data_IF_990608677546
#
_entry.id   IF_990608677546
#
_cell.length_a   1.000
_cell.length_b   1.000
_cell.length_c   1.000
_cell.angle_alpha   90.00
_cell.angle_beta   90.00
_cell.angle_gamma   90.00
#
_symmetry.space_group_name_H-M   'P 1'
#
loop_
_entity.id
_entity.type
_entity.pdbx_description
1 polymer ?
#
# COMPACT_ATOMS: atom_id res chain seq x y z
N UNK A 1 1.77 3.26 20.77
CA UNK A 1 1.21 3.59 19.36
C UNK A 1 -0.58 3.86 19.40
N UNK A 2 -1.15 5.00 19.57
CA UNK A 2 -2.47 4.42 19.16
C UNK A 2 -3.14 4.29 18.21
N UNK A 3 -4.46 3.35 18.45
CA UNK A 3 -4.86 2.07 16.81
C UNK A 3 -5.43 2.85 16.41
N UNK A 4 -3.89 3.12 14.97
CA UNK A 4 -4.19 3.53 13.61
C UNK A 4 -5.01 2.73 13.07
N UNK A 5 -5.70 1.31 12.81
CA UNK A 5 -6.53 0.51 12.95
C UNK A 5 -6.99 0.15 14.29
N UNK A 6 -8.62 0.57 13.78
CA UNK A 6 -10.05 -0.22 13.93
C UNK A 6 -10.41 -1.82 14.24
N UNK A 7 -11.09 -2.24 14.92
CA UNK A 7 -11.22 -3.57 14.54
C UNK A 7 -12.30 -4.04 13.14
N UNK A 8 -12.72 -2.89 12.97
CA UNK A 8 -13.70 -2.96 11.52
C UNK A 8 -12.40 -3.07 10.15
N UNK A 9 -11.19 -2.08 10.40
CA UNK A 9 -10.41 -1.64 9.50
C UNK A 9 -9.31 -3.45 9.40
N UNK A 10 -9.34 -3.83 10.04
CA UNK A 10 -8.22 -5.06 9.95
C UNK A 10 -9.06 -6.44 9.13
N UNK A 11 -11.33 -5.83 9.40
CA UNK A 11 -11.90 -7.01 9.34
C UNK A 11 -11.75 -6.76 7.64
N UNK A 12 -11.77 -5.47 7.33
CA UNK A 12 -11.87 -5.21 5.69
C UNK A 12 -10.58 -5.55 5.51
N UNK A 13 -9.41 -5.13 6.05
CA UNK A 13 -8.00 -4.94 5.19
C UNK A 13 -8.23 -6.79 5.25
N UNK A 14 -8.45 -8.12 6.15
CA UNK A 14 -8.59 -9.40 5.93
C UNK A 14 -9.21 -9.49 5.16
N UNK A 15 -10.78 -9.37 4.70
CA UNK A 15 -11.39 -9.12 3.82
C UNK A 15 -11.06 -9.14 2.50
N UNK A 16 -10.15 -7.90 2.14
CA UNK A 16 -9.78 -7.80 0.77
C UNK A 16 -8.07 -8.13 0.55
N UNK A 17 -7.48 -7.95 1.05
CA UNK A 17 -5.97 -9.00 0.89
C UNK A 17 -4.97 -9.78 2.05
N UNK A 18 -6.56 -10.74 1.95
CA UNK A 18 -6.04 -12.13 3.06
C UNK A 18 -4.90 -11.98 4.10
N UNK A 19 -5.06 -10.65 4.80
CA UNK A 19 -3.94 -9.61 5.87
C UNK A 19 -4.81 -9.98 7.21
N UNK A 20 -4.58 -11.22 7.66
CA UNK A 20 -4.57 -11.34 9.56
C UNK A 20 -3.74 -10.83 10.13
N UNK A 21 -2.55 -10.05 9.33
CA UNK A 21 -1.50 -9.20 9.99
C UNK A 21 -0.76 -8.18 9.14
N UNK A 22 -0.33 -7.20 9.30
CA UNK A 22 0.25 -6.27 8.32
C UNK A 22 1.06 -7.12 7.35
N UNK A 23 1.14 -7.23 6.11
CA UNK A 23 1.60 -7.90 4.94
C UNK A 23 3.35 -8.19 4.99
N UNK A 24 3.93 -9.25 4.94
CA UNK A 24 5.37 -9.21 4.90
C UNK A 24 5.76 -8.63 3.42
N UNK A 25 6.97 -8.21 3.02
CA UNK A 25 7.45 -8.04 1.99
C UNK A 25 6.91 -6.19 2.27
N UNK A 26 6.59 -5.63 0.57
CA UNK A 26 6.46 -4.32 0.51
C UNK A 26 4.99 -4.02 0.70
N UNK A 27 4.63 -2.56 0.88
CA UNK A 27 2.72 -2.56 0.95
C UNK A 27 2.83 -1.16 1.33
N UNK A 28 1.84 -0.33 1.05
CA UNK A 28 1.53 0.71 1.23
C UNK A 28 -0.17 0.58 1.20
N UNK A 29 -0.90 1.20 2.54
CA UNK A 29 -2.04 0.74 3.34
C UNK A 29 -2.64 2.31 3.37
N UNK A 30 -3.98 2.62 2.69
CA UNK A 30 -4.54 3.67 2.73
C UNK A 30 -5.99 3.54 3.11
N UNK A 31 -5.90 4.27 4.13
CA UNK A 31 -7.51 4.38 4.83
C UNK A 31 -7.95 6.28 4.62
N UNK A 32 -9.50 5.92 4.10
CA UNK A 32 -10.17 7.02 3.78
C UNK A 32 -9.26 8.25 2.86
N UNK A 33 -8.65 8.01 2.05
CA UNK A 33 -8.25 8.94 1.18
C UNK A 33 -6.55 9.22 1.91
N UNK A 34 -6.20 8.77 2.67
CA UNK A 34 -4.70 8.99 3.60
C UNK A 34 -4.22 7.47 3.34
N UNK A 35 -2.75 7.71 2.87
CA UNK A 35 -1.49 6.93 3.53
C UNK A 35 -1.43 6.43 5.05
N UNK A 36 -1.46 5.68 5.41
CA UNK A 36 -1.77 5.03 6.94
C UNK A 36 -0.68 4.43 7.26
N UNK A 37 -0.28 3.00 6.65
CA UNK A 37 1.19 2.71 6.27
C UNK A 37 2.05 2.61 5.10
N UNK A 38 2.89 2.30 5.09
CA UNK A 38 3.67 1.80 4.22
C UNK A 38 5.21 1.30 4.46
N UNK A 39 5.51 0.08 3.85
CA UNK A 39 7.06 -0.61 3.63
C UNK A 39 7.65 -0.91 2.24
N UNK A 40 9.05 -0.75 2.27
CA UNK A 40 9.59 -1.33 0.86
C UNK A 40 9.91 -2.74 1.52
N UNK A 41 10.28 -3.29 0.57
CA UNK A 41 11.32 -5.00 1.05
C UNK A 41 12.61 -4.57 0.59
N UNK A 42 13.07 -5.61 0.35
CA UNK A 42 14.11 -5.97 0.23
C UNK A 42 14.83 -5.53 -1.45
N UNK A 43 13.50 -5.96 -2.64
CA UNK A 43 13.55 -5.98 -4.12
C UNK A 43 12.48 -4.95 -4.84
N UNK A 44 11.57 -3.98 -3.72
CA UNK A 44 10.61 -3.44 -3.97
C UNK A 44 10.78 -1.73 -3.04
N UNK A 45 11.01 -0.99 -3.88
CA UNK A 45 10.87 0.39 -2.76
C UNK A 45 9.62 1.24 -3.39
N UNK A 46 8.89 1.13 -2.42
CA UNK A 46 7.92 2.65 -2.06
C UNK A 46 8.27 3.46 -1.95
N UNK A 47 8.02 4.37 -2.71
CA UNK A 47 8.06 5.88 -2.12
C UNK A 47 7.33 7.09 -2.53
N UNK A 48 7.19 7.84 -1.61
CA UNK A 48 6.03 9.21 -2.15
C UNK A 48 6.05 10.15 -3.24
N UNK A 49 5.44 9.71 -4.01
CA UNK A 49 5.46 10.61 -5.30
C UNK A 49 5.37 12.07 -5.36
N UNK A 50 6.58 12.69 -6.26
CA UNK A 50 6.85 14.31 -6.36
C UNK A 50 5.91 15.08 -6.86
N UNK A 51 5.68 15.93 -6.13
CA UNK A 51 4.19 17.07 -6.61
C UNK A 51 3.00 16.27 -6.86
N UNK A 52 2.64 15.32 -6.80
CA UNK A 52 0.98 14.51 -6.93
C UNK A 52 0.96 13.85 -5.70
N UNK A 53 -0.40 13.39 -5.46
CA UNK A 53 -0.80 12.74 -4.12
C UNK A 53 -0.70 11.01 -4.86
N UNK A 54 0.24 9.93 -4.16
CA UNK A 54 0.57 8.64 -4.45
C UNK A 54 1.75 8.91 -4.35
N UNK A 55 2.23 7.16 -4.68
CA UNK A 55 3.44 6.38 -4.91
C UNK A 55 3.45 6.33 -5.34
N UNK A 56 5.51 6.00 -6.51
CA UNK A 56 6.15 5.38 -7.28
C UNK A 56 6.69 4.42 -6.51
N UNK A 57 6.89 3.28 -7.17
CA UNK A 57 7.09 1.90 -6.80
C UNK A 57 7.98 1.56 -7.63
N UNK A 58 9.51 0.99 -7.10
CA UNK A 58 10.51 0.54 -7.89
C UNK A 58 10.83 -0.83 -7.85
N UNK A 59 10.26 -1.35 -8.63
CA UNK A 59 11.06 -3.13 -8.67
C UNK A 59 12.47 -3.56 -9.27
N UNK A 60 13.08 -3.86 -8.77
CA UNK A 60 14.69 -4.37 -8.62
C UNK A 60 14.89 -5.29 -10.11
N UNK A 61 15.80 -5.08 -10.89
CA UNK A 61 15.54 -6.31 -12.26
C UNK A 61 15.41 -7.92 -11.23
N UNK A 62 15.02 -8.35 -12.55
CA UNK A 62 15.24 -9.73 -12.02
C UNK A 62 14.69 -10.25 -10.27
N UNK A 63 13.71 -9.66 -9.88
CA UNK A 63 12.91 -9.51 -9.05
C UNK A 63 11.84 -10.68 -9.19
N UNK A 64 11.71 -12.36 -8.65
CA UNK A 64 10.75 -13.39 -8.77
C UNK A 64 10.12 -13.63 -7.68
N UNK A 65 8.70 -13.81 -7.66
CA UNK A 65 7.85 -14.30 -6.44
C UNK A 65 8.01 -13.46 -5.03
N UNK A 66 7.93 -12.03 -5.40
CA UNK A 66 7.84 -11.21 -4.24
C UNK A 66 6.97 -10.36 -4.85
N UNK A 67 5.96 -9.82 -3.43
CA UNK A 67 4.61 -9.12 -3.98
C UNK A 67 4.58 -8.02 -3.17
N UNK A 68 3.61 -6.88 -3.84
CA UNK A 68 3.55 -6.08 -3.41
C UNK A 68 1.90 -5.46 -3.13
N UNK A 69 1.73 -5.10 -2.29
CA UNK A 69 0.01 -4.98 -1.26
C UNK A 69 0.02 -3.47 -1.08
N UNK A 70 -0.95 -3.23 -1.90
CA UNK A 70 -1.87 -1.40 -2.04
C UNK A 70 -3.16 -1.26 -1.51
N UNK A 71 -3.49 -1.99 -0.40
CA UNK A 71 -5.14 -1.96 0.02
C UNK A 71 -5.37 -0.30 0.33
N UNK A 72 -6.86 0.08 -0.79
CA UNK A 72 -7.40 0.88 -0.20
C UNK A 72 -8.82 1.16 0.83
N UNK A 73 -9.06 1.27 1.69
CA UNK A 73 -10.15 1.24 2.68
C UNK A 73 -10.64 2.33 3.00
N UNK A 74 -12.26 2.25 2.56
CA UNK A 74 -13.35 2.90 2.96
C UNK A 74 -13.85 3.03 3.55
N UNK A 75 -14.05 3.76 5.08
CA UNK A 75 -15.57 3.27 5.70
C UNK A 75 -15.97 4.27 6.15
N UNK A 76 -15.63 6.18 5.31
CA UNK A 76 -16.61 7.32 5.40
C UNK A 76 -17.13 7.63 3.88
N UNK A 77 -18.12 8.14 4.01
CA UNK A 77 -19.14 8.70 2.96
C UNK A 77 -18.78 10.23 2.22
N UNK A 78 -18.22 10.19 1.22
CA UNK A 78 -17.96 11.89 0.84
C UNK A 78 -16.57 11.75 0.58
N UNK A 79 -15.95 10.53 0.45
CA UNK A 79 -14.20 10.69 0.44
C UNK A 79 -14.16 10.42 -0.90
N UNK A 80 -13.16 11.06 -1.27
CA UNK A 80 -12.70 11.60 -2.76
C UNK A 80 -11.31 11.29 -2.58
N UNK A 81 -11.20 10.19 -3.42
CA UNK A 81 -9.34 9.68 -3.38
C UNK A 81 -8.75 9.39 -5.06
N UNK A 82 -8.17 10.90 -4.99
CA UNK A 82 -7.23 10.73 -6.27
C UNK A 82 -5.67 10.54 -5.98
N UNK A 83 -5.32 9.37 -6.29
CA UNK A 83 -3.71 9.38 -6.52
C UNK A 83 -3.30 8.90 -7.91
N UNK A 84 -1.88 9.24 -7.85
CA UNK A 84 -1.16 8.64 -8.79
C UNK A 84 -0.05 7.85 -8.63
N UNK A 85 0.17 6.96 -9.07
CA UNK A 85 0.75 5.69 -8.88
C UNK A 85 1.81 5.48 -9.94
N UNK A 86 3.14 5.53 -10.00
CA UNK A 86 3.85 4.65 -11.35
C UNK A 86 4.46 3.60 -10.66
N UNK A 87 4.73 2.46 -11.41
CA UNK A 87 5.60 0.96 -11.12
C UNK A 87 6.60 1.35 -12.44
N UNK A 88 7.60 0.98 -11.94
CA UNK A 88 9.16 0.97 -12.52
C UNK A 88 9.70 -0.68 -12.71
N UNK A 89 9.14 -1.62 -13.51
CA UNK A 89 9.49 -2.46 -13.76
C UNK A 89 10.84 -2.69 -14.26
N UNK A 90 12.23 -3.42 -13.50
CA UNK A 90 13.98 -3.95 -13.68
C UNK A 90 13.12 -4.66 -15.17
N UNK A 91 14.34 -5.13 -15.97
CA UNK A 91 14.17 -5.98 -16.45
C UNK A 91 13.90 -7.71 -16.22
N UNK A 92 14.03 -8.72 -16.77
CA UNK A 92 13.65 -10.01 -16.27
C UNK A 92 12.43 -10.90 -15.77
#
# INVERSE_FOLDING_TARGET
MPDLLKKVDMSLLHTIADMDSMPTGAFNIRKNGRGIARQSSENITIEPKKGNPGIDIYIKPFTKGEEVHIPAIITETGVNDKVYNDFYVGEG
#
